data_IF_414586851247
#
_entry.id   IF_414586851247
#
_cell.length_a   1.000
_cell.length_b   1.000
_cell.length_c   1.000
_cell.angle_alpha   90.00
_cell.angle_beta   90.00
_cell.angle_gamma   90.00
#
_symmetry.space_group_name_H-M   'P 1'
#
loop_
_entity.id
_entity.type
_entity.pdbx_description
1 polymer ?
#
# COMPACT_ATOMS: atom_id res chain seq x y z
N UNK A 1 -5.08 59.77 32.79
CA UNK A 1 -4.34 59.22 31.76
C UNK A 1 -3.74 57.91 31.99
N UNK A 2 -4.68 57.96 30.92
CA UNK A 2 -4.33 55.92 30.55
C UNK A 2 -3.63 55.98 29.28
N UNK A 3 -2.51 55.36 29.13
CA UNK A 3 -2.00 54.39 27.64
C UNK A 3 -2.83 53.59 27.16
N UNK A 4 -3.36 53.43 26.20
CA UNK A 4 -3.27 52.57 24.75
C UNK A 4 -3.08 51.12 25.21
N UNK A 5 -4.06 50.36 25.30
CA UNK A 5 -3.68 49.04 23.83
C UNK A 5 -2.93 49.21 23.19
N UNK A 6 -1.95 48.47 22.54
CA UNK A 6 -1.73 47.76 21.46
C UNK A 6 -2.27 46.45 20.86
N UNK A 7 -2.94 46.41 19.98
CA UNK A 7 -2.95 44.60 19.73
C UNK A 7 -1.96 44.92 18.92
N UNK A 8 -1.57 43.70 18.28
CA UNK A 8 -0.77 43.15 17.59
C UNK A 8 -1.44 41.06 17.65
N UNK A 9 -1.89 40.64 16.40
CA UNK A 9 -1.96 40.78 14.71
C UNK A 9 -2.99 39.85 14.74
N UNK A 10 -3.70 39.84 13.61
CA UNK A 10 -4.31 38.99 12.83
C UNK A 10 -4.39 37.71 12.93
N UNK A 11 -5.32 36.77 13.39
CA UNK A 11 -5.39 35.10 12.87
C UNK A 11 -5.46 35.14 11.62
N UNK A 12 -4.41 34.85 11.55
CA UNK A 12 -3.58 33.98 10.11
C UNK A 12 -3.88 32.40 10.20
N UNK A 13 -4.74 31.39 9.68
CA UNK A 13 -4.38 29.90 9.74
C UNK A 13 -3.94 29.40 9.29
N UNK A 14 -2.61 28.99 9.95
CA UNK A 14 -1.12 28.48 9.45
C UNK A 14 -2.03 26.96 9.46
N UNK A 15 -2.22 26.19 8.75
CA UNK A 15 -2.58 24.73 8.38
C UNK A 15 -2.15 23.95 9.62
N UNK A 16 -3.38 23.10 9.68
CA UNK A 16 -3.58 21.74 10.53
C UNK A 16 -2.72 20.91 9.85
N UNK A 17 -0.86 21.29 10.14
CA UNK A 17 -0.58 19.53 9.47
C UNK A 17 -1.01 18.76 10.27
N UNK A 18 -1.95 17.90 9.75
CA UNK A 18 -2.61 16.42 10.19
C UNK A 18 -1.12 15.59 9.80
N UNK A 19 -0.29 16.11 11.16
CA UNK A 19 0.86 14.60 11.49
C UNK A 19 0.43 13.83 11.89
N UNK A 20 -0.26 12.82 10.53
CA UNK A 20 -0.34 11.39 10.78
C UNK A 20 0.77 10.60 11.60
N UNK A 21 0.06 9.94 12.80
CA UNK A 21 1.19 9.50 13.72
C UNK A 21 1.74 8.60 12.83
N UNK A 22 3.40 8.91 12.35
CA UNK A 22 3.81 7.69 12.06
C UNK A 22 4.18 7.24 13.01
N UNK A 23 3.52 5.90 13.30
CA UNK A 23 4.19 4.91 14.17
C UNK A 23 5.33 4.37 13.68
N UNK A 24 6.15 4.41 14.61
CA UNK A 24 8.00 4.29 13.91
C UNK A 24 7.84 2.81 13.40
N UNK A 25 7.41 1.53 13.68
CA UNK A 25 6.99 0.32 13.71
C UNK A 25 6.66 0.61 12.02
N UNK A 26 5.39 1.21 11.53
CA UNK A 26 5.06 1.42 10.05
C UNK A 26 5.79 2.00 9.48
N UNK A 27 7.03 2.79 9.48
CA UNK A 27 8.00 3.06 8.96
C UNK A 27 9.12 2.41 8.41
N UNK A 28 9.10 1.56 9.64
CA UNK A 28 10.32 0.54 9.88
C UNK A 28 9.83 -0.96 8.84
N UNK A 29 8.59 -1.74 9.21
CA UNK A 29 8.30 -2.21 8.08
C UNK A 29 8.00 -2.00 6.58
N UNK A 30 7.62 -0.49 6.59
CA UNK A 30 7.76 -0.37 4.86
C UNK A 30 9.25 -0.04 3.99
N UNK A 31 10.38 0.17 5.22
CA UNK A 31 11.30 -0.13 4.90
C UNK A 31 12.02 -1.27 4.63
N UNK A 32 11.69 -2.31 5.40
CA UNK A 32 11.83 -3.87 5.24
C UNK A 32 11.10 -4.44 4.31
N UNK A 33 9.93 -4.03 3.65
CA UNK A 33 8.98 -3.94 2.54
C UNK A 33 10.07 -3.47 1.41
N UNK A 34 9.90 -2.36 1.39
CA UNK A 34 10.73 -1.46 -0.08
C UNK A 34 12.71 -2.51 -0.08
N UNK A 35 12.71 -2.86 1.00
CA UNK A 35 14.27 -3.26 0.62
C UNK A 35 14.24 -4.71 0.37
N UNK A 36 13.13 -5.51 0.44
CA UNK A 36 12.52 -6.83 0.37
C UNK A 36 12.17 -6.57 -1.23
N UNK A 37 11.33 -5.77 -1.63
CA UNK A 37 10.99 -5.92 -3.08
C UNK A 37 12.33 -5.88 -3.88
N UNK A 38 13.63 -5.36 -3.41
CA UNK A 38 14.89 -5.42 -4.51
C UNK A 38 15.43 -6.51 -4.42
N UNK A 39 15.03 -7.91 -3.86
CA UNK A 39 15.68 -9.26 -4.01
C UNK A 39 15.05 -9.87 -4.83
N UNK A 40 13.30 -9.46 -5.14
CA UNK A 40 12.41 -10.01 -6.14
C UNK A 40 12.71 -9.04 -6.97
N UNK A 41 13.08 -8.05 -7.17
CA UNK A 41 13.44 -7.29 -8.20
C UNK A 41 14.57 -7.44 -9.34
N UNK A 42 15.18 -8.25 -8.99
CA UNK A 42 16.13 -8.88 -10.04
C UNK A 42 14.94 -9.28 -11.60
N UNK A 43 15.09 -8.26 -12.61
CA UNK A 43 14.07 -7.54 -13.66
C UNK A 43 14.65 -8.53 -14.41
N UNK A 44 13.54 -8.62 -15.82
CA UNK A 44 13.61 -10.14 -16.53
C UNK A 44 15.11 -9.47 -17.51
N UNK A 45 15.10 -8.69 -17.52
CA UNK A 45 16.70 -7.89 -17.98
C UNK A 45 17.53 -8.62 -17.17
N UNK A 46 17.39 -8.10 -16.48
CA UNK A 46 19.14 -9.16 -15.97
C UNK A 46 19.36 -10.20 -15.62
N UNK A 47 18.18 -11.19 -15.71
CA UNK A 47 18.29 -12.61 -15.94
C UNK A 47 18.35 -13.00 -16.98
N UNK A 48 18.04 -11.62 -18.17
CA UNK A 48 18.10 -12.58 -20.01
C UNK A 48 19.31 -11.57 -19.88
N UNK A 49 20.56 -10.66 -20.03
CA UNK A 49 21.88 -10.28 -19.75
C UNK A 49 22.77 -11.38 -18.95
N UNK A 50 21.92 -12.12 -17.54
CA UNK A 50 23.02 -13.01 -16.92
C UNK A 50 23.03 -14.27 -17.84
N UNK A 51 21.99 -14.65 -18.53
CA UNK A 51 22.16 -15.63 -19.42
C UNK A 51 22.71 -15.95 -20.88
N UNK A 52 22.59 -14.46 -20.75
CA UNK A 52 23.25 -14.10 -22.50
C UNK A 52 25.12 -14.20 -22.59
N UNK A 53 25.20 -13.58 -21.26
CA UNK A 53 26.95 -13.76 -20.59
C UNK A 53 27.45 -14.97 -20.35
N UNK A 54 26.42 -16.16 -20.29
CA UNK A 54 26.52 -17.85 -20.03
C UNK A 54 26.71 -18.37 -21.72
N UNK A 55 26.01 -17.62 -22.26
CA UNK A 55 26.36 -18.41 -23.88
C UNK A 55 27.38 -17.93 -24.53
N UNK A 56 27.46 -16.36 -24.66
CA UNK A 56 28.85 -15.87 -24.63
C UNK A 56 29.93 -16.57 -24.35
N UNK A 57 30.25 -16.82 -23.05
CA UNK A 57 31.69 -17.63 -22.49
C UNK A 57 31.64 -18.81 -23.01
N UNK A 58 30.34 -19.62 -23.39
CA UNK A 58 30.49 -20.84 -24.07
C UNK A 58 30.04 -21.85 -22.91
N UNK A 59 29.63 -21.53 -21.94
CA UNK A 59 29.35 -22.10 -20.08
C UNK A 59 27.93 -22.63 -20.76
N UNK A 60 26.88 -22.15 -21.98
CA UNK A 60 25.40 -22.68 -22.04
C UNK A 60 25.44 -22.61 -23.30
N UNK A 61 24.75 -23.74 -24.43
CA UNK A 61 23.86 -23.46 -25.23
C UNK A 61 22.73 -22.21 -25.65
N UNK A 62 22.79 -21.53 -26.66
CA UNK A 62 22.05 -20.47 -27.13
C UNK A 62 20.76 -20.87 -27.13
N UNK A 63 20.36 -22.67 -27.58
CA UNK A 63 19.03 -23.07 -27.25
C UNK A 63 18.32 -23.09 -25.87
N UNK A 64 19.43 -24.13 -25.09
CA UNK A 64 19.22 -24.04 -23.71
C UNK A 64 19.24 -22.79 -22.32
N UNK A 65 19.80 -21.19 -23.20
CA UNK A 65 19.53 -20.26 -22.93
C UNK A 65 18.44 -19.63 -22.79
N UNK A 66 17.54 -20.12 -24.24
CA UNK A 66 16.29 -19.42 -24.13
C UNK A 66 15.01 -20.35 -23.65
N UNK A 67 15.48 -21.56 -23.24
CA UNK A 67 14.65 -22.52 -23.08
C UNK A 67 14.47 -21.98 -21.50
N UNK A 68 15.87 -21.74 -20.56
CA UNK A 68 15.94 -21.47 -18.92
C UNK A 68 15.33 -20.11 -18.69
N UNK A 69 15.41 -19.29 -19.90
CA UNK A 69 14.86 -17.70 -19.77
C UNK A 69 13.25 -17.77 -19.67
N UNK A 70 12.98 -18.75 -20.24
CA UNK A 70 10.94 -18.88 -20.95
C UNK A 70 10.44 -19.52 -19.75
N UNK A 71 11.26 -20.63 -18.92
CA UNK A 71 10.55 -21.59 -17.60
C UNK A 71 10.80 -20.69 -16.19
N UNK A 72 11.82 -19.84 -16.52
CA UNK A 72 11.87 -18.91 -15.00
C UNK A 72 10.79 -18.00 -15.17
N UNK A 73 10.47 -17.62 -16.22
CA UNK A 73 9.56 -16.26 -16.64
C UNK A 73 8.26 -17.64 -16.36
N UNK A 74 7.66 -18.42 -16.66
CA UNK A 74 6.96 -19.45 -16.57
C UNK A 74 6.19 -19.56 -14.99
N UNK A 75 7.59 -19.91 -14.35
CA UNK A 75 7.82 -20.40 -13.00
C UNK A 75 7.57 -18.93 -12.50
N UNK A 76 7.70 -18.19 -12.14
CA UNK A 76 7.35 -16.84 -11.91
C UNK A 76 5.77 -16.77 -11.86
N UNK A 77 5.40 -16.74 -13.10
CA UNK A 77 4.16 -16.31 -13.29
C UNK A 77 3.10 -17.15 -12.47
N UNK A 78 3.51 -18.28 -12.80
CA UNK A 78 2.64 -19.15 -11.99
C UNK A 78 2.71 -19.34 -10.53
N UNK A 79 3.75 -19.02 -9.52
CA UNK A 79 4.29 -18.67 -8.36
C UNK A 79 3.35 -17.57 -7.64
N UNK A 80 3.24 -16.52 -8.59
CA UNK A 80 3.16 -15.38 -7.98
C UNK A 80 1.72 -14.80 -7.68
N UNK A 81 0.57 -15.86 -9.13
CA UNK A 81 -0.54 -15.80 -8.84
C UNK A 81 -1.05 -16.76 -7.74
N UNK A 82 -1.00 -18.10 -8.07
CA UNK A 82 -0.91 -18.86 -6.59
C UNK A 82 -0.19 -17.99 -5.00
N UNK A 83 0.71 -17.66 -4.88
CA UNK A 83 1.26 -16.84 -3.67
C UNK A 83 0.59 -15.48 -3.32
N UNK A 84 -0.23 -15.22 -4.41
CA UNK A 84 -0.86 -13.77 -4.29
C UNK A 84 -1.94 -13.89 -3.58
N UNK A 85 -3.15 -14.57 -3.90
CA UNK A 85 -3.95 -15.24 -3.26
C UNK A 85 -3.90 -15.42 -1.57
N UNK A 86 -2.68 -16.10 -1.47
CA UNK A 86 -2.47 -16.56 -0.49
C UNK A 86 -1.91 -15.66 0.82
N UNK A 87 -0.71 -14.87 0.56
CA UNK A 87 -0.29 -13.72 0.51
C UNK A 87 -1.38 -12.33 1.03
N UNK A 88 -2.04 -12.19 0.00
CA UNK A 88 -3.90 -11.27 0.54
C UNK A 88 -3.89 -11.49 1.91
N UNK A 89 -4.50 -12.94 1.76
CA UNK A 89 -5.06 -14.01 2.98
C UNK A 89 -4.35 -13.67 4.51
N UNK A 90 -2.83 -13.99 4.09
CA UNK A 90 -2.54 -13.77 5.41
C UNK A 90 -1.99 -12.30 6.20
N UNK A 91 -1.95 -11.66 5.10
CA UNK A 91 -2.17 -10.16 5.24
C UNK A 91 -2.91 -9.40 5.75
N UNK A 92 -4.67 -9.69 5.46
CA UNK A 92 -5.68 -9.37 6.15
C UNK A 92 -5.83 -9.95 7.75
N UNK A 93 -5.58 -11.45 7.50
CA UNK A 93 -5.70 -12.48 9.09
C UNK A 93 -4.86 -11.80 9.70
N UNK A 94 -3.84 -11.29 9.40
CA UNK A 94 -2.83 -10.28 10.32
C UNK A 94 -3.58 -8.78 10.62
N UNK A 95 -3.84 -7.68 9.91
CA UNK A 95 -4.93 -7.03 10.17
C UNK A 95 -5.94 -7.11 11.27
N UNK A 96 -6.72 -8.41 10.67
CA UNK A 96 -8.44 -8.49 11.73
C UNK A 96 -7.03 -8.98 13.19
N UNK A 97 -5.84 -9.41 13.42
CA UNK A 97 -5.49 -9.76 14.63
C UNK A 97 -5.11 -8.63 15.52
N UNK A 98 -4.61 -7.42 14.69
CA UNK A 98 -4.33 -6.15 14.73
C UNK A 98 -5.35 -5.29 15.19
N UNK A 99 -6.57 -5.93 14.97
CA UNK A 99 -7.89 -4.56 15.23
C UNK A 99 -7.56 -3.71 14.07
N UNK A 100 -6.93 -3.57 13.37
CA UNK A 100 -6.90 -2.63 11.89
C UNK A 100 -8.10 -2.34 11.43
N UNK A 101 -8.78 -1.81 11.08
CA UNK A 101 -10.00 -1.76 9.96
C UNK A 101 -9.66 -1.25 9.21
N UNK A 102 -9.84 -2.06 7.60
CA UNK A 102 -10.01 -2.02 6.36
C UNK A 102 -10.61 -0.61 5.45
N UNK A 103 -10.32 -0.34 4.56
CA UNK A 103 -10.74 0.77 3.84
C UNK A 103 -12.41 0.46 3.56
N UNK A 104 -12.77 -1.14 3.13
CA UNK A 104 -14.20 -1.84 2.96
C UNK A 104 -14.63 -1.50 4.16
N UNK A 105 -14.30 -1.36 5.41
CA UNK A 105 -14.97 -1.37 6.66
C UNK A 105 -15.50 0.27 6.92
N UNK A 106 -14.70 1.18 6.92
CA UNK A 106 -14.80 2.17 7.06
C UNK A 106 -15.55 2.49 5.64
N UNK A 107 -15.68 2.06 4.35
CA UNK A 107 -16.76 3.06 3.66
C UNK A 107 -18.46 2.10 3.97
N UNK A 108 -17.80 0.92 4.32
CA UNK A 108 -19.17 0.71 4.41
C UNK A 108 -20.14 0.73 5.92
N UNK A 109 -19.27 1.73 7.19
CA UNK A 109 -19.74 2.29 7.98
C UNK A 109 -20.15 3.63 7.59
N UNK A 110 -19.27 4.43 6.49
CA UNK A 110 -19.85 5.85 5.76
C UNK A 110 -21.43 5.74 4.92
N UNK A 111 -21.90 4.80 4.56
CA UNK A 111 -23.25 4.15 4.05
C UNK A 111 -24.14 3.60 4.88
N UNK A 112 -23.61 3.15 5.80
CA UNK A 112 -24.99 2.99 6.80
C UNK A 112 -25.21 4.20 7.62
N UNK A 113 -24.07 5.53 8.42
CA UNK A 113 -24.15 6.40 8.65
C UNK A 113 -25.06 7.33 7.74
N UNK A 114 -25.02 7.32 6.42
CA UNK A 114 -25.56 7.99 5.70
C UNK A 114 -26.99 7.79 5.45
N UNK A 115 -27.45 6.50 5.64
CA UNK A 115 -28.68 5.58 5.37
C UNK A 115 -29.49 6.57 7.06
N UNK A 116 -28.60 5.99 7.87
CA UNK A 116 -29.31 6.48 9.07
C UNK A 116 -29.16 7.83 9.03
N UNK A 117 -28.45 9.14 8.59
CA UNK A 117 -29.15 10.32 8.61
C UNK A 117 -30.34 10.93 8.12
N UNK A 118 -30.08 10.50 6.82
CA UNK A 118 -31.50 10.27 5.84
C UNK A 118 -32.93 9.85 6.50
N UNK A 119 -32.74 8.40 7.52
CA UNK A 119 -34.31 8.11 8.06
C UNK A 119 -34.19 9.34 9.33
N UNK A 120 -33.30 9.83 10.31
CA UNK A 120 -33.36 10.62 10.85
C UNK A 120 -34.14 12.41 10.14
N UNK A 121 -33.34 12.58 9.25
CA UNK A 121 -34.47 13.83 8.79
C UNK A 121 -35.81 13.57 8.07
N UNK A 122 -36.28 12.14 7.22
CA UNK A 122 -37.31 11.88 7.29
C UNK A 122 -38.54 11.81 8.62
N UNK A 123 -37.77 11.23 9.66
CA UNK A 123 -38.86 11.30 10.82
C UNK A 123 -38.87 12.75 11.23
N UNK A 124 -37.94 13.52 11.43
CA UNK A 124 -37.99 15.24 11.80
C UNK A 124 -39.00 15.52 11.29
N UNK A 125 -38.74 15.77 9.80
CA UNK A 125 -39.95 16.16 8.78
C UNK A 125 -41.13 15.70 8.87
N UNK A 126 -41.40 14.43 9.03
CA UNK A 126 -42.96 13.86 9.66
C UNK A 126 -43.36 14.31 10.61
N UNK A 127 -42.48 14.70 12.16
CA UNK A 127 -42.68 15.33 13.04
C UNK A 127 -42.88 17.02 13.47
N UNK A 128 -42.62 17.61 12.28
CA UNK A 128 -43.10 18.98 11.91
C UNK A 128 -44.08 19.11 11.26
#
# INVERSE_FOLDING_TARGET
MTPRRKTPKAAEPEAVEAKAEHSPLLSAARRVLLAGVGAVALAQDEIEDFVNRLVERGELAEQDGKKLIREVLTRRRHIFEKKESELARRVEAMLERMKVPTKADIEALNEKIAALTQKIEDLTKKQS
#
